data_IF_813052529430
#
_entry.id   IF_813052529430
#
_cell.length_a   1.000
_cell.length_b   1.000
_cell.length_c   1.000
_cell.angle_alpha   90.00
_cell.angle_beta   90.00
_cell.angle_gamma   90.00
#
_symmetry.space_group_name_H-M   'P 1'
#
loop_
_entity.id
_entity.type
_entity.pdbx_description
1 polymer ?
#
# COMPACT_ATOMS: atom_id res chain seq x y z
N UNK A 1 -5.26 32.54 38.82
CA UNK A 1 -4.42 33.48 39.04
C UNK A 1 -3.17 33.26 38.47
N UNK A 2 -2.69 34.21 37.42
CA UNK A 2 -1.35 34.33 36.49
C UNK A 2 -1.25 33.33 35.82
N UNK A 3 -0.87 33.38 34.66
CA UNK A 3 -0.78 34.72 33.75
C UNK A 3 -0.61 34.55 32.12
N UNK A 4 -1.24 35.43 31.61
CA UNK A 4 -1.55 35.14 30.05
C UNK A 4 0.08 36.05 29.51
N UNK A 5 0.24 34.78 28.42
CA UNK A 5 1.46 35.88 28.10
C UNK A 5 1.00 35.86 26.75
N UNK A 6 0.96 37.37 26.11
CA UNK A 6 0.64 37.76 24.40
C UNK A 6 1.83 38.01 24.24
N UNK A 7 2.64 37.58 22.98
CA UNK A 7 3.66 37.63 22.00
C UNK A 7 3.00 38.43 20.68
N UNK A 8 3.42 39.67 20.74
CA UNK A 8 3.00 40.77 19.43
C UNK A 8 3.36 40.35 18.09
N UNK A 9 2.97 40.33 17.14
CA UNK A 9 3.03 40.37 15.33
C UNK A 9 3.60 41.43 15.12
N UNK A 10 4.98 41.34 14.17
CA UNK A 10 5.22 42.14 13.61
C UNK A 10 6.01 41.65 12.30
N UNK A 11 5.55 41.55 10.96
CA UNK A 11 7.12 41.34 10.06
C UNK A 11 6.42 41.34 8.49
N UNK A 12 6.29 42.81 8.33
CA UNK A 12 5.83 43.08 6.62
C UNK A 12 7.14 43.01 6.10
N UNK A 13 7.52 42.54 4.47
CA UNK A 13 7.95 42.85 3.67
C UNK A 13 7.97 42.04 2.33
N UNK A 14 7.20 42.66 1.71
CA UNK A 14 6.93 41.85 -0.10
C UNK A 14 8.07 42.43 -0.75
N UNK A 15 8.29 41.66 -1.62
CA UNK A 15 9.41 41.84 -2.27
C UNK A 15 8.97 41.13 -4.12
N UNK A 16 8.46 41.56 -5.01
CA UNK A 16 8.18 40.97 -6.04
C UNK A 16 9.00 41.00 -6.70
N UNK A 17 9.76 39.55 -7.43
CA UNK A 17 10.20 38.69 -8.63
C UNK A 17 9.77 38.42 -9.45
N UNK A 18 8.90 39.01 -10.31
CA UNK A 18 8.14 38.52 -11.17
C UNK A 18 9.16 37.85 -12.31
N UNK A 19 9.71 36.51 -12.22
CA UNK A 19 9.91 35.89 -13.13
C UNK A 19 8.78 35.27 -14.13
N UNK A 20 8.74 35.38 -15.56
CA UNK A 20 8.36 34.66 -16.53
C UNK A 20 8.77 33.03 -16.45
N UNK A 21 8.06 32.37 -15.74
CA UNK A 21 8.23 30.89 -15.79
C UNK A 21 6.98 30.28 -17.03
N UNK A 22 7.47 29.74 -17.72
CA UNK A 22 6.03 29.24 -19.25
C UNK A 22 5.63 28.04 -17.74
N UNK A 23 4.22 27.82 -17.95
CA UNK A 23 3.07 27.37 -17.13
C UNK A 23 2.88 26.56 -17.97
N UNK A 24 4.04 24.72 -17.70
CA UNK A 24 3.55 23.81 -18.26
C UNK A 24 2.79 23.18 -16.92
N UNK A 25 2.13 23.82 -16.41
CA UNK A 25 1.17 23.29 -15.61
C UNK A 25 0.40 22.58 -15.43
N UNK A 26 -0.05 21.57 -15.97
CA UNK A 26 -1.05 20.61 -16.58
C UNK A 26 -0.84 19.13 -15.75
N UNK A 27 -0.96 18.70 -14.63
CA UNK A 27 -1.23 18.01 -13.97
C UNK A 27 -1.40 17.65 -12.23
N UNK A 28 -2.82 18.17 -12.10
CA UNK A 28 -3.65 17.42 -10.70
C UNK A 28 -2.83 17.18 -9.61
N UNK A 29 -3.29 18.08 -8.90
CA UNK A 29 -3.21 17.95 -7.57
C UNK A 29 -4.80 18.06 -7.32
N UNK A 30 -5.52 16.71 -7.91
CA UNK A 30 -6.44 16.03 -7.12
C UNK A 30 -6.00 16.26 -5.30
N UNK A 31 -6.88 17.31 -4.84
CA UNK A 31 -6.60 16.95 -3.55
C UNK A 31 -7.00 15.47 -2.88
N UNK A 32 -5.70 14.92 -2.56
CA UNK A 32 -5.99 13.32 -2.38
C UNK A 32 -6.78 13.37 -1.16
N UNK A 33 -8.56 12.98 -1.35
CA UNK A 33 -9.30 12.67 -0.35
C UNK A 33 -8.29 11.81 0.60
N UNK A 34 -8.13 11.62 1.73
CA UNK A 34 -7.16 10.43 2.53
C UNK A 34 -7.18 9.43 2.51
N UNK A 35 -8.35 8.89 1.45
CA UNK A 35 -8.56 7.84 1.26
C UNK A 35 -7.77 6.91 0.14
N UNK A 36 -7.05 5.79 0.39
CA UNK A 36 -6.47 4.84 -0.68
C UNK A 36 -7.52 4.79 -2.36
N UNK A 37 -6.26 4.76 -3.09
CA UNK A 37 -7.04 4.04 -4.86
C UNK A 37 -7.42 2.87 -4.54
N UNK A 38 -8.78 3.22 -5.41
CA UNK A 38 -9.96 2.19 -5.42
C UNK A 38 -9.01 0.47 -6.11
N UNK A 39 -8.22 0.90 -6.95
CA UNK A 39 -7.18 -0.74 -7.29
C UNK A 39 -5.98 -0.06 -7.09
N UNK A 40 -5.70 -0.22 -5.83
CA UNK A 40 -3.83 -0.55 -5.33
C UNK A 40 -3.16 -1.78 -4.68
N UNK A 41 -1.90 -1.63 -4.70
CA UNK A 41 -0.92 -2.41 -4.25
C UNK A 41 -0.55 -2.15 -3.40
N UNK A 42 -0.51 -2.11 -1.82
CA UNK A 42 -0.37 -1.67 -0.76
C UNK A 42 0.68 -2.31 0.40
N UNK A 43 1.27 -1.83 0.57
CA UNK A 43 2.90 -2.59 1.33
C UNK A 43 2.90 -1.64 2.38
N UNK A 44 2.13 -2.46 4.10
CA UNK A 44 2.75 -1.64 5.23
C UNK A 44 3.65 -2.23 6.23
N UNK A 45 4.45 -1.84 6.84
CA UNK A 45 5.39 -2.22 8.16
C UNK A 45 5.87 -1.97 9.24
N UNK A 46 5.63 -2.87 10.23
CA UNK A 46 5.41 -2.16 11.24
C UNK A 46 5.67 -3.12 12.49
N UNK A 47 5.36 -2.86 13.78
CA UNK A 47 5.17 -3.24 14.56
C UNK A 47 3.80 -3.85 15.34
N UNK A 48 3.36 -4.86 16.43
CA UNK A 48 2.79 -4.92 16.83
C UNK A 48 3.17 -5.24 18.40
N UNK A 49 2.17 -5.62 19.77
CA UNK A 49 2.05 -5.56 20.85
C UNK A 49 0.99 -6.60 21.40
N UNK A 50 0.99 -7.90 21.62
CA UNK A 50 -0.31 -8.92 21.89
C UNK A 50 -0.35 -9.60 23.25
N UNK A 51 -1.16 -9.37 23.64
CA UNK A 51 -1.56 -10.25 24.94
C UNK A 51 -2.34 -11.66 24.63
N UNK A 52 -1.76 -12.81 25.19
CA UNK A 52 -2.28 -14.20 24.78
C UNK A 52 -2.51 -14.94 26.19
N UNK A 53 -3.72 -15.56 26.17
CA UNK A 53 -4.31 -15.61 27.82
C UNK A 53 -5.26 -16.97 27.45
N UNK A 54 -5.01 -17.86 28.07
CA UNK A 54 -5.50 -19.31 27.85
C UNK A 54 -6.87 -19.46 29.02
N UNK A 55 -8.56 -19.26 28.38
CA UNK A 55 -8.89 -19.36 29.40
C UNK A 55 -9.62 -20.33 29.68
N UNK A 56 -8.80 -21.52 29.55
CA UNK A 56 -9.15 -23.19 30.26
C UNK A 56 -8.67 -22.98 31.67
N UNK A 57 -7.52 -22.15 31.45
CA UNK A 57 -6.62 -22.63 32.61
C UNK A 57 -7.37 -22.16 34.16
N UNK A 58 -8.58 -21.62 34.01
CA UNK A 58 -9.27 -20.56 35.27
C UNK A 58 -10.26 -21.92 35.90
N UNK A 59 -9.99 -22.78 35.31
CA UNK A 59 -11.07 -23.78 36.06
C UNK A 59 -10.39 -24.77 37.21
N UNK A 60 -9.42 -25.25 37.31
CA UNK A 60 -9.18 -25.75 38.54
C UNK A 60 -8.50 -25.01 39.76
N UNK A 61 -9.58 -25.83 41.01
CA UNK A 61 -8.88 -25.03 42.14
C UNK A 61 -8.05 -25.50 42.61
N UNK A 62 -6.95 -25.16 42.31
CA UNK A 62 -5.27 -25.36 42.64
C UNK A 62 -5.12 -24.28 44.01
N UNK A 63 -5.13 -25.04 45.44
CA UNK A 63 -4.48 -24.75 46.26
C UNK A 63 -4.11 -23.59 46.83
N UNK A 64 -4.07 -22.14 47.73
CA UNK A 64 -3.29 -21.18 48.04
C UNK A 64 -2.11 -21.19 47.53
N UNK A 65 -1.28 -22.12 47.99
CA UNK A 65 -0.03 -21.76 47.64
C UNK A 65 -0.15 -21.36 46.14
N UNK A 66 -0.37 -21.75 44.75
CA UNK A 66 -0.46 -21.68 43.48
C UNK A 66 -0.72 -19.86 43.38
N UNK A 67 -1.29 -19.53 43.69
CA UNK A 67 -2.07 -18.04 43.63
C UNK A 67 -1.20 -17.16 43.34
N UNK A 68 0.15 -17.30 43.55
CA UNK A 68 1.24 -16.60 43.51
C UNK A 68 2.20 -16.75 42.12
N UNK A 69 2.38 -17.93 41.89
CA UNK A 69 3.03 -18.43 40.24
C UNK A 69 2.23 -18.11 39.12
N UNK A 70 1.79 -17.25 38.76
CA UNK A 70 0.62 -16.24 37.51
C UNK A 70 0.48 -17.27 36.25
N UNK A 71 -1.01 -17.70 36.75
CA UNK A 71 -1.98 -18.06 35.39
C UNK A 71 -1.97 -16.43 34.52
N UNK A 72 -0.60 -16.79 33.93
CA UNK A 72 -0.07 -15.09 33.13
C UNK A 72 -0.43 -15.02 32.00
N UNK A 73 -1.50 -14.03 31.67
CA UNK A 73 -1.51 -13.32 30.02
C UNK A 73 0.27 -13.27 29.86
N UNK A 74 0.24 -14.03 28.97
CA UNK A 74 1.62 -13.67 27.82
C UNK A 74 1.68 -12.73 26.79
N UNK A 75 2.59 -11.41 27.04
CA UNK A 75 2.94 -10.16 26.33
C UNK A 75 3.54 -10.65 25.60
N UNK A 76 3.94 -10.82 23.90
CA UNK A 76 4.41 -10.78 22.72
C UNK A 76 4.64 -9.13 21.75
N UNK A 77 5.47 -9.20 21.60
CA UNK A 77 5.97 -8.08 20.72
C UNK A 77 6.38 -8.71 19.30
N UNK A 78 6.45 -7.88 18.40
CA UNK A 78 7.00 -8.57 16.97
C UNK A 78 7.04 -7.01 16.25
N UNK A 79 7.37 -7.35 14.88
CA UNK A 79 7.53 -6.72 13.78
C UNK A 79 6.56 -7.58 12.86
N UNK A 80 5.53 -6.64 12.35
CA UNK A 80 4.72 -7.02 11.21
C UNK A 80 4.69 -6.60 9.46
N UNK A 81 4.63 -7.48 8.40
CA UNK A 81 4.30 -6.71 7.11
C UNK A 81 3.12 -7.08 6.29
N UNK A 82 2.49 -5.90 5.97
CA UNK A 82 1.30 -6.40 5.20
C UNK A 82 1.72 -6.40 3.81
N UNK A 83 1.28 -6.98 3.09
CA UNK A 83 1.45 -6.80 1.39
C UNK A 83 -0.15 -6.85 1.33
N UNK A 84 -0.76 -6.20 0.26
CA UNK A 84 -2.15 -6.49 0.16
C UNK A 84 -2.35 -5.32 -1.19
N UNK A 85 -3.79 -5.92 -2.04
CA UNK A 85 -4.20 -5.98 -3.30
C UNK A 85 -5.51 -5.33 -2.86
N UNK A 86 -5.82 -4.05 -3.27
CA UNK A 86 -7.36 -3.58 -2.87
C UNK A 86 -7.63 -3.74 -4.16
N UNK A 87 -8.73 -3.92 -4.63
CA UNK A 87 -9.67 -3.71 -5.39
C UNK A 87 -11.31 -3.64 -5.13
N UNK A 88 -11.58 -2.11 -5.06
CA UNK A 88 -12.84 -1.43 -4.38
C UNK A 88 -12.50 -1.28 -3.51
N UNK A 89 -13.80 -2.28 -2.75
CA UNK A 89 -13.96 -2.37 -1.00
C UNK A 89 -13.34 -3.46 -0.46
N UNK A 90 -13.09 -4.56 -1.43
CA UNK A 90 -11.90 -5.59 -0.91
C UNK A 90 -10.51 -5.64 -0.86
N UNK A 91 -10.03 -6.24 -0.01
CA UNK A 91 -9.02 -6.22 0.44
C UNK A 91 -8.55 -7.89 0.24
N UNK A 92 -6.93 -8.18 -0.19
CA UNK A 92 -6.52 -9.91 -0.71
C UNK A 92 -5.46 -9.48 -0.09
N UNK A 93 -4.41 -10.66 0.16
CA UNK A 93 -2.75 -10.68 0.55
C UNK A 93 -2.42 -11.58 1.13
N UNK A 94 -1.26 -10.94 1.64
CA UNK A 94 -0.33 -11.50 2.75
C UNK A 94 0.51 -10.68 4.17
N UNK A 95 0.08 -11.49 5.08
CA UNK A 95 0.95 -10.40 6.57
C UNK A 95 2.05 -11.72 6.67
N UNK A 96 3.26 -10.99 7.00
CA UNK A 96 4.27 -11.59 7.37
C UNK A 96 4.51 -11.62 9.02
N UNK A 97 4.92 -11.74 9.94
CA UNK A 97 5.00 -11.63 11.26
C UNK A 97 6.49 -12.32 11.49
N UNK A 98 7.47 -11.23 12.02
CA UNK A 98 8.44 -11.60 12.19
C UNK A 98 8.95 -11.28 13.39
N UNK A 99 9.02 -12.19 14.45
CA UNK A 99 9.64 -12.45 16.05
C UNK A 99 10.11 -13.84 16.33
N UNK A 100 10.49 -14.64 15.69
CA UNK A 100 10.91 -16.29 15.57
C UNK A 100 10.47 -16.42 14.01
N UNK A 101 10.49 -17.69 13.56
CA UNK A 101 10.48 -18.10 12.02
C UNK A 101 9.32 -17.53 11.44
N UNK A 102 9.77 -16.96 10.13
CA UNK A 102 8.54 -15.93 9.38
C UNK A 102 7.54 -16.75 9.20
N UNK A 103 6.35 -16.19 9.43
CA UNK A 103 5.17 -16.65 9.23
C UNK A 103 4.19 -15.93 8.13
N UNK A 104 3.84 -16.68 7.24
CA UNK A 104 2.77 -15.99 6.14
C UNK A 104 1.68 -16.21 5.82
N UNK A 105 0.95 -15.51 6.61
CA UNK A 105 -0.47 -15.94 6.55
C UNK A 105 -1.10 -15.19 5.59
N UNK A 106 -1.77 -15.81 4.71
CA UNK A 106 -2.66 -14.65 3.96
C UNK A 106 -3.95 -14.27 4.58
N UNK A 107 -3.72 -12.96 3.66
CA UNK A 107 -5.15 -12.34 4.88
C UNK A 107 -5.90 -11.99 3.72
N UNK A 108 -7.67 -11.42 4.32
CA UNK A 108 -8.52 -10.91 3.19
C UNK A 108 -8.96 -10.02 3.90
N UNK A 109 -10.16 -9.05 3.07
CA UNK A 109 -10.55 -7.61 4.06
C UNK A 109 -11.18 -6.89 3.51
N UNK A 110 -11.49 -5.92 3.92
CA UNK A 110 -12.87 -5.20 3.81
C UNK A 110 -12.04 -3.47 3.92
N UNK A 111 -12.00 -2.71 2.98
CA UNK A 111 -12.17 -1.05 3.11
C UNK A 111 -13.29 -0.43 3.17
N UNK A 112 -13.47 -0.22 4.20
CA UNK A 112 -14.35 1.05 4.03
C UNK A 112 -14.37 2.33 5.11
N UNK A 113 -14.61 3.46 4.71
CA UNK A 113 -14.22 5.11 4.66
C UNK A 113 -13.15 5.48 6.07
N UNK A 114 -11.98 4.46 5.16
CA UNK A 114 -10.73 5.08 5.67
C UNK A 114 -10.76 3.82 6.86
N UNK A 115 -11.18 2.95 7.34
CA UNK A 115 -10.76 1.82 8.15
C UNK A 115 -10.72 0.47 7.18
N UNK A 116 -9.57 -0.14 7.68
CA UNK A 116 -9.19 -2.01 7.32
C UNK A 116 -10.03 -2.72 8.03
N UNK A 117 -10.70 -4.15 7.95
CA UNK A 117 -10.27 -4.64 8.85
C UNK A 117 -10.22 -6.46 7.93
N UNK A 118 -9.08 -6.91 8.39
CA UNK A 118 -8.42 -7.83 7.86
C UNK A 118 -8.24 -9.45 8.66
N UNK A 119 -8.69 -10.17 8.07
CA UNK A 119 -9.28 -11.37 8.84
C UNK A 119 -7.81 -12.67 8.39
N UNK A 120 -7.78 -13.14 9.04
CA UNK A 120 -6.71 -14.29 8.97
C UNK A 120 -7.42 -15.50 9.54
N UNK A 121 -6.84 -16.69 9.47
CA UNK A 121 -7.43 -17.95 10.11
C UNK A 121 -7.57 -17.47 11.39
N UNK A 122 -6.88 -17.26 12.14
CA UNK A 122 -6.93 -17.32 13.83
C UNK A 122 -7.26 -15.97 14.44
N UNK A 123 -7.38 -14.24 13.79
CA UNK A 123 -6.98 -13.46 14.31
C UNK A 123 -7.80 -12.17 13.07
N UNK A 124 -8.08 -11.51 13.88
CA UNK A 124 -9.32 -10.24 13.20
C UNK A 124 -8.27 -8.75 13.34
N UNK A 125 -7.31 -8.30 12.19
CA UNK A 125 -6.99 -7.17 12.70
C UNK A 125 -7.59 -5.91 12.04
N UNK A 126 -8.35 -5.02 12.73
CA UNK A 126 -9.36 -3.76 12.82
C UNK A 126 -8.45 -2.02 13.07
N UNK A 127 -8.66 -1.35 12.16
CA UNK A 127 -8.24 -0.22 12.35
C UNK A 127 -8.24 0.73 11.10
N UNK A 128 -7.61 2.14 11.03
CA UNK A 128 -7.62 2.73 10.62
C UNK A 128 -6.41 2.56 9.25
N UNK A 129 -6.78 2.88 8.06
CA UNK A 129 -5.49 2.71 7.25
C UNK A 129 -5.46 3.79 6.00
N UNK A 130 -4.45 4.36 5.52
CA UNK A 130 -4.65 5.28 4.22
C UNK A 130 -3.09 5.27 4.14
N UNK A 131 -2.76 6.07 3.08
CA UNK A 131 -1.64 6.52 2.64
C UNK A 131 -0.69 7.39 3.56
N UNK A 132 -0.93 6.90 5.53
CA UNK A 132 -0.20 7.20 6.12
C UNK A 132 0.49 5.73 6.96
N UNK A 133 -0.37 4.64 6.87
CA UNK A 133 -0.11 3.55 7.86
C UNK A 133 -1.01 3.08 7.85
N UNK A 134 -1.12 1.73 8.54
CA UNK A 134 -2.20 1.12 9.31
C UNK A 134 -1.90 1.03 10.56
N UNK A 135 -2.97 1.33 11.29
CA UNK A 135 -2.92 0.62 12.55
C UNK A 135 -4.36 0.66 13.50
N UNK A 136 -4.42 -0.44 14.62
CA UNK A 136 -5.86 -0.85 15.39
C UNK A 136 -5.21 -2.14 16.01
N UNK A 137 -6.35 -2.46 16.10
CA UNK A 137 -6.36 -3.65 17.16
C UNK A 137 -6.12 -5.28 16.22
N UNK A 138 -5.78 -5.97 17.69
CA UNK A 138 -5.70 -7.30 17.10
C UNK A 138 -6.68 -8.07 18.01
N UNK A 139 -7.66 -8.79 17.26
CA UNK A 139 -8.78 -9.70 18.46
C UNK A 139 -8.50 -11.31 17.80
N UNK A 140 -8.42 -12.45 18.65
CA UNK A 140 -8.83 -13.97 17.52
C UNK A 140 -10.25 -13.49 17.31
N UNK A 141 -10.19 -14.72 16.43
CA UNK A 141 -11.41 -15.14 15.62
C UNK A 141 -12.49 -16.33 16.51
N UNK A 142 -11.78 -16.84 17.58
CA UNK A 142 -12.84 -17.36 18.50
C UNK A 142 -12.37 -19.05 17.86
N UNK A 143 -11.50 -19.41 16.77
CA UNK A 143 -10.76 -20.41 16.44
C UNK A 143 -10.08 -21.22 17.30
N UNK A 144 -9.35 -20.14 18.04
CA UNK A 144 -8.30 -21.01 18.80
C UNK A 144 -8.91 -20.88 20.27
N UNK A 145 -7.89 -21.75 20.96
CA UNK A 145 -8.37 -21.81 21.97
C UNK A 145 -7.96 -20.76 23.07
N UNK A 146 -6.96 -20.28 22.72
CA UNK A 146 -6.12 -18.69 22.99
C UNK A 146 -7.09 -17.88 23.01
N UNK A 147 -7.38 -17.11 23.98
CA UNK A 147 -7.83 -15.54 23.41
C UNK A 147 -6.40 -14.73 23.56
N UNK A 148 -6.74 -14.33 22.00
CA UNK A 148 -5.46 -12.93 21.70
C UNK A 148 -5.81 -11.36 22.14
N UNK A 149 -5.19 -10.45 22.43
CA UNK A 149 -5.77 -9.00 22.16
C UNK A 149 -4.39 -8.57 21.70
N UNK A 150 -4.67 -7.39 21.07
CA UNK A 150 -3.39 -6.78 20.85
C UNK A 150 -3.81 -4.97 20.20
N UNK A 151 -2.67 -4.83 19.97
CA UNK A 151 -2.33 -3.72 19.03
C UNK A 151 -1.20 -3.58 17.72
N UNK A 152 -1.60 -2.96 16.79
CA UNK A 152 -0.52 -3.17 16.15
C UNK A 152 -0.65 -1.36 15.65
N UNK A 153 0.88 -0.83 14.73
CA UNK A 153 1.36 0.34 14.25
C UNK A 153 1.91 -0.01 12.88
N UNK A 154 1.83 0.70 11.64
CA UNK A 154 2.38 0.35 10.18
C UNK A 154 2.69 1.68 9.89
N UNK A 155 3.57 1.71 8.74
CA UNK A 155 4.14 2.73 8.55
C UNK A 155 3.61 2.45 6.72
N UNK A 156 3.48 3.19 5.39
CA UNK A 156 3.34 2.62 4.22
C UNK A 156 5.07 2.30 3.82
N UNK A 157 5.18 1.38 2.98
CA UNK A 157 6.56 0.95 2.22
C UNK A 157 6.33 0.84 1.32
N UNK A 158 5.12 0.75 0.32
CA UNK A 158 4.88 0.81 -0.95
C UNK A 158 3.69 1.43 -1.21
N UNK A 159 2.83 2.53 -1.98
CA UNK A 159 1.52 2.50 -2.05
C UNK A 159 1.36 2.62 -4.04
N UNK A 160 1.08 1.73 -4.66
CA UNK A 160 0.44 1.89 -6.29
C UNK A 160 -0.42 2.10 -6.37
N UNK A 161 -0.81 3.33 -7.36
CA UNK A 161 -2.25 3.43 -7.87
C UNK A 161 -2.23 2.29 -9.34
N UNK A 162 -2.98 1.48 -8.97
CA UNK A 162 -2.82 0.58 -10.82
C UNK A 162 -3.09 1.07 -11.50
N UNK A 163 -4.75 1.84 -11.90
CA UNK A 163 -5.17 2.47 -12.59
C UNK A 163 -4.08 3.89 -13.15
N UNK A 164 -3.54 4.58 -12.18
CA UNK A 164 -2.96 5.62 -12.27
C UNK A 164 -1.07 5.06 -13.10
N UNK A 165 -0.67 4.17 -12.76
CA UNK A 165 0.04 3.28 -13.25
C UNK A 165 -0.02 3.16 -14.85
N UNK A 166 -0.78 2.45 -15.13
CA UNK A 166 -1.65 1.71 -16.34
C UNK A 166 -2.25 3.40 -17.38
N UNK A 167 -2.55 4.28 -16.90
CA UNK A 167 -2.24 5.35 -17.44
C UNK A 167 -1.69 6.26 -18.33
N UNK A 168 -0.59 5.86 -17.13
CA UNK A 168 0.75 6.64 -17.85
C UNK A 168 1.47 6.01 -18.37
N UNK A 169 1.45 4.60 -18.52
CA UNK A 169 1.91 3.53 -19.35
C UNK A 169 1.60 3.75 -21.04
N UNK A 170 0.67 4.01 -20.62
CA UNK A 170 -0.56 4.15 -21.77
C UNK A 170 -0.19 5.52 -22.50
N UNK A 171 0.12 6.33 -21.72
CA UNK A 171 0.49 7.81 -22.55
C UNK A 171 2.01 7.75 -22.96
N UNK A 172 2.60 6.86 -22.37
CA UNK A 172 4.19 7.27 -22.87
C UNK A 172 3.86 6.30 -24.24
N UNK A 173 3.57 4.95 -24.41
CA UNK A 173 3.48 4.04 -25.16
C UNK A 173 3.25 4.99 -26.34
N UNK A 174 1.88 5.60 -26.12
CA UNK A 174 1.47 6.74 -27.67
C UNK A 174 2.47 8.02 -27.90
N UNK A 175 3.45 8.89 -27.25
CA UNK A 175 3.94 9.20 -27.04
C UNK A 175 5.37 9.18 -28.22
N UNK A 176 5.81 7.47 -27.38
CA UNK A 176 6.68 6.60 -28.34
C UNK A 176 6.22 6.84 -29.58
N UNK A 177 4.92 6.74 -29.60
CA UNK A 177 4.76 5.84 -31.14
C UNK A 177 4.59 7.59 -32.06
N UNK A 178 4.27 8.32 -31.56
CA UNK A 178 4.19 9.36 -31.97
C UNK A 178 5.63 10.38 -32.72
N UNK A 179 6.61 10.14 -31.80
CA UNK A 179 7.89 10.56 -31.93
C UNK A 179 8.65 9.86 -32.79
N UNK A 180 8.40 8.30 -33.38
CA UNK A 180 8.93 7.69 -34.02
C UNK A 180 8.93 8.04 -35.50
N UNK A 181 10.24 7.94 -35.86
CA UNK A 181 10.27 8.35 -37.37
C UNK A 181 9.20 7.69 -38.59
N UNK A 182 9.08 8.24 -39.45
CA UNK A 182 7.56 7.44 -40.25
C UNK A 182 8.73 6.24 -41.17
N UNK A 183 8.57 5.46 -41.15
CA UNK A 183 9.06 4.30 -41.72
C UNK A 183 9.51 4.26 -43.02
N UNK A 184 10.93 4.20 -43.31
CA UNK A 184 11.42 4.37 -44.46
C UNK A 184 10.80 4.11 -45.66
N UNK A 185 10.11 4.90 -46.24
CA UNK A 185 9.33 4.73 -48.10
C UNK A 185 9.63 3.57 -48.75
N UNK A 186 9.28 2.32 -48.76
CA UNK A 186 9.63 1.54 -49.64
C UNK A 186 10.49 1.85 -51.14
N UNK A 187 11.30 1.77 -50.91
CA UNK A 187 12.46 2.63 -52.21
C UNK A 187 11.71 1.91 -53.71
N UNK A 188 11.16 2.83 -54.34
CA UNK A 188 10.46 2.10 -55.63
C UNK A 188 11.51 0.84 -56.24
N UNK A 189 11.35 -0.18 -56.48
CA UNK A 189 11.95 -1.22 -56.76
C UNK A 189 12.30 -0.95 -58.46
N UNK A 190 13.42 -0.44 -58.76
CA UNK A 190 14.18 -0.43 -59.78
C UNK A 190 13.86 -1.39 -60.47
N UNK A 191 13.13 -0.99 -61.93
CA UNK A 191 12.62 -1.89 -63.10
C UNK A 191 13.52 -2.65 -63.73
N UNK A 192 14.12 -4.06 -63.32
CA UNK A 192 14.97 -4.59 -63.66
C UNK A 192 14.30 -4.67 -65.01
N UNK A 193 14.92 -3.86 -66.41
CA UNK A 193 15.07 -3.82 -67.73
C UNK A 193 15.01 -5.27 -68.35
N UNK A 194 13.76 -5.55 -68.78
CA UNK A 194 13.67 -6.46 -70.21
C UNK A 194 14.98 -6.96 -70.71
N UNK A 195 15.45 -7.79 -70.76
CA UNK A 195 16.77 -8.40 -71.63
C UNK A 195 15.82 -8.41 -73.05
N UNK A 196 16.29 -7.83 -73.91
CA UNK A 196 15.71 -7.72 -75.32
C UNK A 196 16.74 -8.53 -76.16
N UNK A 197 15.76 -10.06 -76.32
CA UNK A 197 16.64 -11.10 -76.92
C UNK A 197 17.06 -10.29 -78.27
N UNK A 198 17.93 -10.68 -79.20
CA UNK A 198 18.92 -10.79 -80.55
C UNK A 198 18.06 -11.65 -81.29
N UNK A 199 17.32 -10.89 -82.20
CA UNK A 199 16.72 -11.94 -83.57
C UNK A 199 17.98 -12.59 -84.32
N UNK A 200 18.17 -13.32 -84.61
CA UNK A 200 18.85 -14.24 -85.66
C UNK A 200 18.18 -14.40 -86.80
N UNK A 201 18.87 -13.41 -87.73
CA UNK A 201 18.44 -13.13 -88.81
C UNK A 201 19.34 -14.79 -89.77
N UNK A 202 18.53 -15.20 -91.22
CA UNK A 202 19.32 -16.43 -91.39
C UNK A 202 20.57 -16.14 -92.41
#
# INVERSE_FOLDING_TARGET
>A
MGGFQKHVVLGLAASSVAGLFLAAQTAMSQQASDGLPEQSDLSYQGSYELTASDPSARSRPTSLRNVISGSGAKRITGALTFNLERRGAELNGTMIITGGSPTHNRVTGTYQDGRCKLFTNETVHEGTCNSQGFSGQISSTGAITQKVEGRFTTSPLKIVDVDAQERALTQAAKEKAMSAPPAPQPMPKRPTGSASTPKADA
#
